data_IF_362764518350
#
_entry.id   IF_362764518350
#
_cell.length_a   1.000
_cell.length_b   1.000
_cell.length_c   1.000
_cell.angle_alpha   90.00
_cell.angle_beta   90.00
_cell.angle_gamma   90.00
#
_symmetry.space_group_name_H-M   'P 1'
#
loop_
_entity.id
_entity.type
_entity.pdbx_description
1 polymer ?
#
# COMPACT_ATOMS: atom_id res chain seq x y z
N UNK A 1 6.47 5.65 -15.04
CA UNK A 1 5.88 5.25 -13.31
C UNK A 1 4.93 6.40 -12.68
N UNK A 2 4.77 5.96 -11.73
CA UNK A 2 3.80 7.19 -10.89
C UNK A 2 4.76 7.23 -9.91
N UNK A 3 4.55 8.39 -9.15
CA UNK A 3 5.60 8.90 -7.76
C UNK A 3 5.07 7.55 -6.86
N UNK A 4 5.74 6.62 -5.99
CA UNK A 4 5.45 6.00 -4.90
C UNK A 4 4.44 6.40 -3.35
N UNK A 5 4.34 7.64 -3.22
CA UNK A 5 3.66 8.49 -3.01
C UNK A 5 2.45 8.55 -3.07
N UNK A 6 1.81 8.47 -4.61
CA UNK A 6 0.68 8.45 -5.39
C UNK A 6 0.18 6.84 -5.15
N UNK A 7 1.07 5.70 -5.51
CA UNK A 7 1.05 4.26 -5.19
C UNK A 7 0.50 3.95 -3.67
N UNK A 8 1.00 4.31 -2.69
CA UNK A 8 0.84 4.13 -1.80
C UNK A 8 -0.50 4.75 -1.23
N UNK A 9 -0.47 5.82 -1.54
CA UNK A 9 -1.96 6.74 -1.35
C UNK A 9 -2.97 5.82 -2.05
N UNK A 10 -3.51 5.31 -3.12
CA UNK A 10 -4.02 5.17 -3.47
C UNK A 10 -4.39 2.80 -3.23
N UNK A 11 -3.33 2.62 -3.10
CA UNK A 11 -3.24 1.38 -1.72
C UNK A 11 -3.92 1.77 -0.15
N UNK A 12 -3.24 2.65 0.42
CA UNK A 12 -4.56 3.68 1.25
C UNK A 12 -5.86 3.41 1.33
N UNK A 13 -6.27 3.38 0.10
CA UNK A 13 -8.10 4.10 -0.36
C UNK A 13 -8.46 2.40 -0.68
N UNK A 14 -7.96 1.53 -1.34
CA UNK A 14 -8.06 0.00 -1.58
C UNK A 14 -8.44 -0.79 0.02
N UNK A 15 -7.11 -0.39 0.76
CA UNK A 15 -6.84 -0.89 1.87
C UNK A 15 -8.15 -0.20 3.19
N UNK A 16 -8.60 0.76 2.67
CA UNK A 16 -9.79 1.28 3.74
C UNK A 16 -11.24 0.82 3.29
N UNK A 17 -11.54 0.91 2.23
CA UNK A 17 -12.51 -0.01 1.44
C UNK A 17 -13.07 -1.58 1.66
N UNK A 18 -11.56 -2.07 1.70
CA UNK A 18 -11.55 -3.64 2.41
C UNK A 18 -11.71 -3.75 3.92
N UNK A 19 -11.83 -2.45 4.52
CA UNK A 19 -11.94 -2.97 5.73
C UNK A 19 -13.12 -2.45 6.16
N UNK A 20 -13.81 -1.51 5.51
CA UNK A 20 -14.96 -1.12 5.63
C UNK A 20 -16.24 -1.17 4.88
N UNK A 21 -15.54 -2.28 3.76
CA UNK A 21 -16.77 -2.77 2.98
C UNK A 21 -16.75 -4.40 2.49
N UNK A 22 -17.17 -5.30 3.40
CA UNK A 22 -16.98 -6.46 3.66
C UNK A 22 -17.70 -7.28 2.82
N UNK A 23 -18.80 -6.72 2.05
CA UNK A 23 -19.51 -7.02 1.20
C UNK A 23 -19.76 -7.16 -0.24
N UNK A 24 -17.82 -6.08 -0.31
CA UNK A 24 -17.52 -5.99 -1.78
C UNK A 24 -16.08 -7.04 -1.59
N UNK A 25 -15.86 -7.94 -0.86
CA UNK A 25 -14.65 -9.10 -0.77
C UNK A 25 -14.43 -9.41 -1.81
N UNK A 26 -15.62 -10.25 -2.31
CA UNK A 26 -15.12 -10.96 -3.90
C UNK A 26 -15.38 -10.29 -5.00
N UNK A 27 -16.24 -8.62 -4.94
CA UNK A 27 -15.66 -7.81 -6.09
C UNK A 27 -14.16 -6.96 -6.08
N UNK A 28 -13.44 -6.80 -5.16
CA UNK A 28 -12.13 -6.43 -4.83
C UNK A 28 -11.43 -7.45 -5.22
N UNK A 29 -11.88 -8.87 -4.86
CA UNK A 29 -10.74 -10.23 -5.41
C UNK A 29 -10.65 -10.53 -7.32
N UNK A 30 -11.88 -10.05 -7.33
CA UNK A 30 -11.38 -9.42 -9.13
C UNK A 30 -11.28 -8.07 -9.51
N UNK A 31 -11.32 -7.25 -8.80
CA UNK A 31 -10.80 -6.15 -9.57
C UNK A 31 -9.05 -6.58 -9.73
N UNK A 32 -9.36 -5.46 -11.07
CA UNK A 32 -7.52 -5.21 -11.52
C UNK A 32 -6.71 -4.25 -10.77
N UNK A 33 -7.00 -3.72 -10.17
CA UNK A 33 -6.88 -2.54 -9.37
C UNK A 33 -5.40 -3.03 -8.67
N UNK A 34 -6.12 -4.10 -7.39
CA UNK A 34 -5.11 -4.19 -6.74
C UNK A 34 -3.76 -5.23 -7.25
N UNK A 35 -3.91 -6.15 -8.00
CA UNK A 35 -2.65 -6.86 -8.11
C UNK A 35 -1.49 -5.41 -9.26
N UNK A 36 -2.20 -4.18 -9.80
CA UNK A 36 -1.10 -3.53 -10.27
C UNK A 36 -0.64 -2.77 -9.78
N UNK A 37 -1.11 -2.25 -8.21
CA UNK A 37 -0.36 -1.82 -6.84
C UNK A 37 0.33 -2.34 -6.49
N UNK A 38 -0.15 -3.77 -6.26
CA UNK A 38 1.02 -4.91 -5.75
C UNK A 38 2.09 -5.17 -6.32
N UNK A 39 1.91 -5.09 -7.68
CA UNK A 39 3.09 -4.95 -8.58
C UNK A 39 4.15 -3.68 -8.76
N UNK A 40 3.33 -2.53 -8.82
CA UNK A 40 4.54 -1.50 -8.47
C UNK A 40 4.98 -1.21 -7.27
N UNK A 41 4.48 -1.57 -6.09
CA UNK A 41 5.00 -1.92 -4.67
C UNK A 41 5.87 -2.55 -4.80
N UNK A 42 6.31 -3.76 -5.25
CA UNK A 42 6.87 -4.69 -5.23
C UNK A 42 8.29 -4.40 -6.44
N UNK A 43 7.72 -3.68 -7.29
CA UNK A 43 8.78 -3.14 -8.09
C UNK A 43 9.83 -1.79 -7.57
N UNK A 44 9.04 -0.89 -6.64
CA UNK A 44 9.60 0.43 -6.11
C UNK A 44 10.23 -0.21 -4.94
N UNK A 45 10.13 -1.89 -4.51
CA UNK A 45 10.56 -1.70 -3.53
C UNK A 45 12.38 -2.57 -3.74
N UNK A 46 12.33 -3.20 -5.31
CA UNK A 46 13.37 -4.05 -5.38
C UNK A 46 14.47 -3.03 -5.93
N UNK A 47 14.08 -1.38 -6.26
CA UNK A 47 14.55 -0.46 -6.59
C UNK A 47 15.68 0.17 -5.31
N UNK A 48 16.85 0.38 -5.72
CA UNK A 48 18.24 1.33 -5.45
C UNK A 48 17.24 2.40 -4.34
N UNK A 49 17.07 2.49 -2.98
CA UNK A 49 16.47 3.98 -2.52
C UNK A 49 17.70 4.90 -2.30
N UNK A 50 17.34 5.89 -2.74
CA UNK A 50 18.33 7.27 -2.52
C UNK A 50 17.76 8.34 -1.26
N UNK A 51 16.86 7.80 -0.41
CA UNK A 51 16.27 8.17 0.69
C UNK A 51 15.76 7.32 1.83
N UNK A 52 15.01 7.38 2.51
CA UNK A 52 14.39 6.78 3.57
C UNK A 52 13.19 5.58 3.20
N UNK A 53 13.87 4.50 2.67
CA UNK A 53 12.84 3.13 2.68
C UNK A 53 11.99 3.25 2.59
N UNK A 54 10.42 3.15 2.36
CA UNK A 54 9.31 3.65 2.69
C UNK A 54 7.85 2.33 1.94
N UNK A 55 8.56 1.20 1.93
CA UNK A 55 7.83 0.68 1.19
C UNK A 55 7.61 -0.87 2.04
N UNK A 56 8.07 -0.79 3.56
CA UNK A 56 7.91 -2.08 3.95
C UNK A 56 6.35 -2.49 4.47
N UNK A 57 5.68 -1.37 4.86
CA UNK A 57 4.66 -1.58 5.25
C UNK A 57 3.73 -1.91 3.87
N UNK A 58 3.81 -1.30 3.14
CA UNK A 58 3.86 -1.36 1.59
C UNK A 58 3.60 -2.91 1.26
N UNK A 59 4.74 -3.68 1.23
CA UNK A 59 5.10 -5.07 0.86
C UNK A 59 4.16 -6.45 2.06
N UNK A 60 3.87 -5.62 3.12
CA UNK A 60 2.90 -6.58 3.94
C UNK A 60 2.17 -6.28 4.17
N UNK A 61 1.07 -5.09 3.90
CA UNK A 61 -0.11 -4.67 2.82
C UNK A 61 -0.75 -5.53 1.84
N UNK A 62 0.71 -5.44 0.94
CA UNK A 62 0.38 -6.68 -0.72
C UNK A 62 0.21 -7.46 0.46
N UNK A 63 0.59 -8.47 0.97
CA UNK A 63 0.87 -9.82 1.50
C UNK A 63 -0.62 -10.50 1.68
N UNK A 64 -0.98 -9.53 2.62
CA UNK A 64 -2.33 -9.86 3.60
C UNK A 64 -3.51 -9.90 2.55
N UNK A 65 -3.72 -8.98 1.96
CA UNK A 65 -5.17 -9.53 0.71
C UNK A 65 -4.78 -10.57 -0.27
N UNK A 66 -3.22 -10.61 -1.01
CA UNK A 66 -3.61 -12.10 -1.78
C UNK A 66 -3.54 -13.35 -0.79
N UNK A 67 -3.16 -13.32 0.63
CA UNK A 67 -3.43 -14.24 1.37
C UNK A 67 -4.81 -14.60 2.18
N UNK A 68 -5.48 -13.22 2.02
CA UNK A 68 -6.95 -13.52 2.44
C UNK A 68 -7.62 -13.97 1.44
N UNK A 69 -7.47 -12.87 0.19
CA UNK A 69 -8.41 -13.40 -1.34
C UNK A 69 -7.91 -14.98 -1.57
N UNK A 70 -6.75 -15.80 -1.34
CA UNK A 70 -6.85 -16.83 -1.52
C UNK A 70 -7.10 -17.97 -0.65
N UNK A 71 -7.82 -17.70 0.56
CA UNK A 71 -8.46 -17.68 1.52
C UNK A 71 -10.29 -18.12 0.77
N UNK A 72 -10.43 -18.93 2.08
CA UNK A 72 -12.28 -18.45 2.24
C UNK A 72 -12.61 -16.90 2.55
N UNK A 73 -11.94 -16.37 2.61
CA UNK A 73 -12.32 -14.56 2.82
C UNK A 73 -13.15 -14.20 4.12
N UNK A 74 -12.62 -14.95 5.11
CA UNK A 74 -13.61 -14.80 6.35
C UNK A 74 -13.70 -13.47 6.75
N UNK A 75 -14.78 -12.45 7.37
CA UNK A 75 -14.97 -11.85 7.67
C UNK A 75 -13.77 -11.78 8.95
N UNK A 76 -13.60 -12.82 9.89
CA UNK A 76 -12.59 -12.56 11.23
C UNK A 76 -11.73 -12.98 10.95
N UNK A 77 -10.83 -13.45 9.71
CA UNK A 77 -9.75 -13.33 9.17
C UNK A 77 -8.89 -12.69 10.16
N UNK A 78 -7.42 -12.99 10.30
CA UNK A 78 -6.39 -12.94 11.07
C UNK A 78 -5.66 -11.53 10.10
N UNK A 79 -6.13 -11.63 8.77
CA UNK A 79 -5.78 -10.86 7.68
C UNK A 79 -6.18 -9.35 7.69
N UNK A 80 -7.31 -9.43 7.40
CA UNK A 80 -8.25 -8.03 7.92
C UNK A 80 -7.57 -7.24 9.37
N UNK A 81 -7.16 -8.57 10.02
CA UNK A 81 -6.43 -7.76 11.79
C UNK A 81 -5.02 -7.33 11.19
N UNK A 82 -4.69 -8.01 10.61
CA UNK A 82 -2.92 -7.20 10.28
C UNK A 82 -2.86 -6.07 9.14
N UNK A 83 -3.84 -6.21 8.43
CA UNK A 83 -4.40 -5.28 7.44
C UNK A 83 -4.84 -3.31 7.92
N UNK A 84 -5.81 -3.92 9.48
CA UNK A 84 -6.24 -2.71 10.24
C UNK A 84 -4.63 -2.28 11.25
N UNK A 85 -4.30 -3.41 11.74
CA UNK A 85 -2.92 -3.00 12.26
C UNK A 85 -1.34 -2.57 11.00
N UNK A 86 -1.65 -2.32 9.98
CA UNK A 86 -0.76 -2.15 8.95
C UNK A 86 -1.10 -0.64 8.52
N UNK A 87 -2.23 -0.45 8.47
CA UNK A 87 -2.93 0.93 7.79
C UNK A 87 -2.11 2.29 8.18
N UNK A 88 -2.02 2.04 9.73
CA UNK A 88 -1.08 3.80 10.60
C UNK A 88 0.40 3.46 9.72
N UNK A 89 1.03 2.69 9.90
CA UNK A 89 2.06 2.40 9.62
C UNK A 89 2.77 2.72 7.70
N UNK A 90 1.32 2.37 7.08
CA UNK A 90 1.63 2.97 5.38
C UNK A 90 1.05 4.07 5.30
N UNK A 91 0.05 4.84 5.73
CA UNK A 91 0.48 6.23 6.16
C UNK A 91 1.27 7.27 6.47
N UNK A 92 1.95 6.69 7.10
CA UNK A 92 3.51 7.30 7.87
C UNK A 92 4.52 7.13 6.35
N UNK A 93 4.39 5.84 5.98
CA UNK A 93 5.24 5.75 4.45
C UNK A 93 4.92 6.30 3.47
N UNK A 94 3.42 6.26 3.27
CA UNK A 94 3.62 7.07 2.32
C UNK A 94 3.77 8.96 2.11
N UNK A 95 3.23 9.14 3.47
CA UNK A 95 3.79 10.68 3.92
C UNK A 95 5.71 10.73 3.69
N UNK A 96 6.40 9.79 3.91
CA UNK A 96 7.81 9.79 4.05
C UNK A 96 7.86 9.50 2.67
N UNK A 97 7.32 8.47 1.67
CA UNK A 97 8.09 8.59 0.35
C UNK A 97 7.44 9.83 -0.30
N UNK A 98 6.56 10.97 -0.06
CA UNK A 98 6.18 12.20 -0.60
C UNK A 98 7.44 13.09 0.16
N UNK A 99 7.89 12.87 0.96
CA UNK A 99 9.07 13.90 1.40
C UNK A 99 10.45 13.33 0.39
N UNK A 100 10.69 12.66 0.36
CA UNK A 100 11.78 11.54 -0.91
C UNK A 100 11.63 12.35 -1.70
N UNK A 101 10.28 12.45 -2.19
CA UNK A 101 10.06 12.61 -3.86
C UNK A 101 10.46 14.19 -3.92
N UNK A 102 10.02 15.00 -3.23
CA UNK A 102 10.12 16.40 -2.94
C UNK A 102 11.58 16.68 -2.92
N UNK A 103 12.43 16.44 -1.69
CA UNK A 103 13.72 16.08 -1.85
C UNK A 103 14.64 16.41 -2.84
N UNK A 104 14.11 15.41 -3.69
CA UNK A 104 14.73 14.17 -5.04
C UNK A 104 14.25 15.83 -6.17
N UNK A 105 13.32 16.63 -5.80
CA UNK A 105 13.00 17.28 -6.99
C UNK A 105 13.44 18.60 -6.68
N UNK A 106 14.45 18.81 -5.85
CA UNK A 106 15.09 19.97 -5.09
C UNK A 106 14.22 21.03 -4.85
N UNK A 107 12.88 20.72 -4.56
CA UNK A 107 11.96 21.65 -3.78
C UNK A 107 12.33 21.83 -2.25
N UNK A 108 13.19 21.23 -1.68
CA UNK A 108 13.66 21.08 -0.37
C UNK A 108 13.72 22.05 0.53
N UNK A 109 14.54 23.18 0.23
CA UNK A 109 14.87 24.15 0.80
C UNK A 109 14.84 25.91 -0.63
N UNK A 110 14.32 26.58 -0.85
CA UNK A 110 13.91 27.92 -0.71
C UNK A 110 13.49 28.83 0.11
N UNK A 111 14.08 29.59 0.99
CA UNK A 111 13.98 30.36 1.95
C UNK A 111 13.65 31.35 1.51
#
# INVERSE_FOLDING_TARGET
MRPLSQTLTELIGFTEEMLTKPARHHGLAAETRFPLLAQEIRDADKRPSEGIRATSSGIAIVACPEAYFAGEMDPTSRWLAAIGGLLPLLRGEAWQALRNEKEAAGEGYRR
#
